data_IF_303081207501
#
_entry.id   IF_303081207501
#
_cell.length_a   1.000
_cell.length_b   1.000
_cell.length_c   1.000
_cell.angle_alpha   90.00
_cell.angle_beta   90.00
_cell.angle_gamma   90.00
#
_symmetry.space_group_name_H-M   'P 1'
#
loop_
_entity.id
_entity.type
_entity.pdbx_description
1 polymer ?
#
# COMPACT_ATOMS: atom_id res chain seq x y z
N UNK A 1 35.16 -14.83 5.44
CA UNK A 1 34.55 -13.95 6.74
C UNK A 1 33.19 -13.75 6.34
N UNK A 2 32.30 -14.33 7.42
CA UNK A 2 30.70 -14.14 7.36
C UNK A 2 30.33 -12.97 8.27
N UNK A 3 30.33 -11.65 7.40
CA UNK A 3 30.05 -10.34 8.40
C UNK A 3 28.25 -11.13 9.00
N UNK A 4 28.49 -10.97 9.91
CA UNK A 4 27.19 -11.10 11.05
C UNK A 4 26.60 -9.34 10.98
N UNK A 5 25.30 -9.44 9.93
CA UNK A 5 24.96 -7.83 9.69
C UNK A 5 23.74 -7.91 11.18
N UNK A 6 24.20 -7.28 12.17
CA UNK A 6 23.48 -7.23 13.52
C UNK A 6 22.74 -6.38 13.12
N UNK A 7 21.48 -6.56 13.57
CA UNK A 7 20.36 -5.72 13.31
C UNK A 7 20.29 -5.15 14.77
N UNK A 8 19.80 -3.53 14.79
CA UNK A 8 20.10 -2.76 16.25
C UNK A 8 18.63 -2.90 16.65
N UNK A 9 18.82 -3.34 17.69
CA UNK A 9 17.74 -3.75 18.78
C UNK A 9 17.89 -3.01 19.16
N UNK A 10 16.56 -2.03 18.95
CA UNK A 10 16.35 -0.77 19.97
C UNK A 10 15.20 0.12 19.36
N UNK A 11 13.88 -0.71 19.52
CA UNK A 11 12.36 -0.36 18.80
C UNK A 11 11.30 -1.29 19.41
N UNK A 12 9.96 -0.82 19.68
CA UNK A 12 9.18 -2.19 19.34
C UNK A 12 9.48 -3.25 18.62
N UNK A 13 9.23 -4.32 18.96
CA UNK A 13 9.02 -6.09 18.04
C UNK A 13 8.90 -5.66 16.95
N UNK A 14 9.47 -5.93 15.43
CA UNK A 14 8.82 -5.92 14.00
C UNK A 14 7.49 -6.29 14.38
N UNK A 15 7.59 -7.63 14.59
CA UNK A 15 6.23 -8.40 14.66
C UNK A 15 4.89 -7.49 14.90
N UNK A 16 5.10 -6.84 16.42
CA UNK A 16 4.13 -6.16 16.72
C UNK A 16 3.70 -5.23 15.74
N UNK A 17 4.20 -3.50 15.47
CA UNK A 17 4.49 -3.07 14.67
C UNK A 17 3.54 -3.78 13.09
N UNK A 18 4.01 -5.04 12.51
CA UNK A 18 3.03 -5.51 11.68
C UNK A 18 2.19 -6.05 11.91
N UNK A 19 1.77 -6.61 13.05
CA UNK A 19 0.20 -7.12 13.55
C UNK A 19 -0.43 -5.55 13.72
N UNK A 20 0.15 -4.76 14.33
CA UNK A 20 -0.72 -3.46 14.48
C UNK A 20 -0.94 -2.88 13.27
N UNK A 21 0.01 -2.38 12.41
CA UNK A 21 -0.68 -2.03 11.32
C UNK A 21 -2.02 -2.70 10.58
N UNK A 22 -1.36 -4.01 10.18
CA UNK A 22 -2.23 -5.00 9.38
C UNK A 22 -3.66 -4.78 10.08
N UNK A 23 -3.88 -5.17 11.37
CA UNK A 23 -4.97 -5.11 11.83
C UNK A 23 -5.42 -3.71 11.79
N UNK A 24 -4.73 -2.77 12.40
CA UNK A 24 -5.96 -1.54 12.21
C UNK A 24 -6.60 -0.88 10.67
N UNK A 25 -5.63 -1.28 9.53
CA UNK A 25 -5.90 -0.86 8.32
C UNK A 25 -7.08 -1.45 7.82
N UNK A 26 -6.84 -3.31 7.94
CA UNK A 26 -8.04 -3.33 7.76
C UNK A 26 -9.17 -3.09 8.38
N UNK A 27 -9.17 -3.13 9.34
CA UNK A 27 -10.48 -2.54 10.48
C UNK A 27 -10.80 -1.36 10.20
N UNK A 28 -10.00 -0.31 9.69
CA UNK A 28 -10.21 1.05 9.37
C UNK A 28 -10.86 0.87 7.67
N UNK A 29 -10.47 0.09 6.75
CA UNK A 29 -10.77 -0.33 5.63
C UNK A 29 -12.29 -0.79 5.71
N UNK A 30 -12.58 -1.65 6.31
CA UNK A 30 -14.19 -2.16 6.77
C UNK A 30 -14.69 -1.14 7.01
N UNK A 31 -14.25 -0.22 8.03
CA UNK A 31 -15.30 1.04 8.69
C UNK A 31 -15.90 1.95 7.77
N UNK A 32 -14.55 1.91 6.81
CA UNK A 32 -14.76 2.82 5.52
C UNK A 32 -15.97 2.56 4.67
N UNK A 33 -15.93 1.14 4.68
CA UNK A 33 -17.14 -0.10 3.83
C UNK A 33 -18.62 0.69 4.34
N UNK A 34 -18.81 1.27 5.61
CA UNK A 34 -20.41 2.13 6.26
C UNK A 34 -20.52 2.70 5.57
N UNK A 35 -19.30 3.72 5.01
CA UNK A 35 -20.56 4.60 3.94
C UNK A 35 -21.20 4.15 3.05
N UNK A 36 -21.15 2.90 2.70
CA UNK A 36 -22.00 2.35 1.45
C UNK A 36 -23.75 2.28 1.98
N UNK A 37 -23.46 1.84 3.92
CA UNK A 37 -24.26 1.22 4.22
C UNK A 37 -24.96 2.31 4.88
N UNK A 38 -24.33 3.81 5.14
CA UNK A 38 -25.51 4.51 5.27
C UNK A 38 -25.24 6.17 4.68
N UNK A 39 -24.78 5.63 3.36
CA UNK A 39 -24.93 6.83 2.41
C UNK A 39 -24.00 8.19 2.53
N UNK A 40 -23.45 8.06 3.22
CA UNK A 40 -22.63 9.47 3.99
C UNK A 40 -20.87 9.17 3.90
N UNK A 41 -20.65 10.68 3.43
CA UNK A 41 -19.33 10.47 2.84
C UNK A 41 -17.85 10.69 4.53
N UNK A 42 -18.67 10.83 5.42
CA UNK A 42 -18.09 10.69 6.41
C UNK A 42 -17.28 9.55 7.06
N UNK A 43 -17.05 8.19 6.57
CA UNK A 43 -16.29 7.55 7.03
C UNK A 43 -15.22 7.09 5.77
N UNK A 44 -15.47 8.33 4.97
CA UNK A 44 -14.05 8.53 4.27
C UNK A 44 -13.22 8.56 4.60
N UNK A 45 -13.13 9.04 5.60
CA UNK A 45 -11.68 9.25 6.49
C UNK A 45 -11.21 8.61 7.23
N UNK A 46 -11.67 7.05 7.37
CA UNK A 46 -10.95 6.30 8.06
C UNK A 46 -9.97 5.41 6.67
N UNK A 47 -10.61 5.68 5.79
CA UNK A 47 -9.55 5.32 4.47
C UNK A 47 -8.34 6.15 4.62
N UNK A 48 -8.14 7.47 5.04
CA UNK A 48 -6.71 7.95 5.31
C UNK A 48 -6.05 7.37 6.53
N UNK A 49 -7.35 7.34 7.72
CA UNK A 49 -6.16 6.30 8.85
C UNK A 49 -5.62 5.00 8.64
N UNK A 50 -6.23 4.96 7.62
CA UNK A 50 -5.91 3.24 7.03
C UNK A 50 -4.56 3.14 5.99
N UNK A 51 -4.49 4.18 5.46
CA UNK A 51 -3.24 4.59 5.14
C UNK A 51 -2.09 4.99 5.99
N UNK A 52 -2.13 5.46 6.76
CA UNK A 52 -1.53 5.69 7.57
C UNK A 52 -0.88 4.97 8.41
N UNK A 53 -1.94 3.84 8.86
CA UNK A 53 -1.54 3.03 9.79
C UNK A 53 -0.40 1.66 9.20
N UNK A 54 -1.11 1.68 7.40
CA UNK A 54 0.14 1.00 6.78
C UNK A 54 1.43 1.83 6.25
N UNK A 55 1.26 2.87 6.15
CA UNK A 55 2.49 3.50 6.16
C UNK A 55 3.58 3.73 6.90
N UNK A 56 3.17 3.34 8.89
CA UNK A 56 4.00 3.04 9.49
C UNK A 56 4.73 1.44 9.89
N UNK A 57 3.81 0.84 9.34
CA UNK A 57 3.96 -0.67 9.13
C UNK A 57 5.37 -0.70 8.10
N UNK A 58 5.01 -0.16 6.73
CA UNK A 58 6.10 -0.11 5.69
C UNK A 58 7.32 0.64 5.79
N UNK A 59 7.05 1.59 6.96
CA UNK A 59 8.56 2.44 6.89
C UNK A 59 9.15 1.64 8.11
N UNK A 60 8.31 0.46 9.14
CA UNK A 60 9.37 0.04 9.92
C UNK A 60 10.33 -1.39 9.00
N UNK A 61 9.58 -1.83 8.02
CA UNK A 61 9.51 -2.83 7.13
C UNK A 61 10.86 -2.20 6.34
N UNK A 62 10.60 -1.34 5.87
CA UNK A 62 11.89 -0.45 4.90
C UNK A 62 13.09 -0.28 5.91
N UNK A 63 13.27 0.02 6.97
CA UNK A 63 14.28 0.56 7.67
C UNK A 63 14.84 -1.08 8.85
N UNK A 64 14.01 -1.81 9.16
CA UNK A 64 14.71 -3.17 9.11
C UNK A 64 15.14 -3.63 7.82
N UNK A 65 14.83 -3.30 6.74
CA UNK A 65 15.86 -4.25 5.71
C UNK A 65 17.02 -3.16 5.06
N UNK A 66 16.59 -1.93 5.18
CA UNK A 66 17.73 -0.92 4.78
C UNK A 66 19.00 -1.33 5.70
N UNK A 67 18.73 -1.51 6.79
CA UNK A 67 20.18 -1.70 8.12
C UNK A 67 20.83 -2.92 7.59
N UNK A 68 20.01 -3.67 6.55
CA UNK A 68 21.51 -4.59 6.32
C UNK A 68 22.50 -4.20 5.36
N UNK A 69 22.48 -2.90 5.04
CA UNK A 69 23.62 -1.91 4.72
C UNK A 69 24.33 -2.34 2.84
N UNK A 70 23.35 -2.80 2.41
CA UNK A 70 23.91 -2.64 0.88
C UNK A 70 23.53 -1.61 -0.48
N UNK A 71 23.14 -0.52 0.50
CA UNK A 71 23.86 0.39 -0.08
C UNK A 71 22.38 0.42 -0.88
N UNK A 72 22.39 1.68 -2.17
CA UNK A 72 20.38 2.38 -2.89
C UNK A 72 19.78 0.96 -3.44
N UNK A 73 20.30 -0.27 -3.85
CA UNK A 73 19.79 -1.25 -4.35
C UNK A 73 18.48 -1.68 -3.35
N UNK A 74 18.54 -1.74 -1.95
CA UNK A 74 17.87 -1.73 -1.11
C UNK A 74 16.38 -1.40 -1.46
N UNK A 75 16.53 0.48 -0.89
CA UNK A 75 15.46 1.22 -0.97
C UNK A 75 14.66 0.40 -2.45
N UNK A 76 15.39 0.63 -3.66
CA UNK A 76 14.85 0.46 -4.85
C UNK A 76 14.04 -0.88 -4.76
N UNK A 77 14.51 -1.59 -4.72
CA UNK A 77 13.84 -2.93 -4.72
C UNK A 77 12.40 -3.08 -3.74
N UNK A 78 12.31 -2.28 -2.60
CA UNK A 78 11.13 -1.89 -1.78
C UNK A 78 10.32 -1.36 -2.93
N UNK A 79 10.61 0.42 -3.84
CA UNK A 79 9.81 0.23 -4.92
C UNK A 79 9.25 -0.02 -5.53
N UNK A 80 9.65 -0.98 -5.99
CA UNK A 80 9.12 -2.21 -7.20
C UNK A 80 8.14 -2.89 -6.48
N UNK A 81 8.16 -3.47 -5.30
CA UNK A 81 7.49 -4.26 -3.96
C UNK A 81 6.23 -3.41 -3.99
N UNK A 82 6.51 -2.19 -3.68
CA UNK A 82 5.53 -0.94 -3.02
C UNK A 82 4.69 -0.78 -4.36
N UNK A 83 4.83 -0.63 -5.52
CA UNK A 83 4.40 -0.25 -6.85
C UNK A 83 3.69 -1.24 -7.30
N UNK A 84 4.18 -2.83 -7.42
CA UNK A 84 3.46 -4.15 -8.00
C UNK A 84 2.38 -4.17 -6.88
N UNK A 85 1.80 -3.43 -5.36
CA UNK A 85 0.74 -3.25 -4.97
C UNK A 85 -0.13 -2.57 -5.09
N UNK A 86 0.00 -1.73 -6.84
CA UNK A 86 -0.81 -1.13 -7.25
C UNK A 86 -1.74 -2.32 -8.18
N UNK A 87 -0.88 -2.58 -8.59
CA UNK A 87 -1.40 -4.20 -9.36
C UNK A 87 -2.40 -5.31 -8.44
N UNK A 88 -1.71 -5.39 -7.28
CA UNK A 88 -3.00 -6.01 -6.40
C UNK A 88 -4.31 -5.27 -6.02
N UNK A 89 -4.12 -4.50 -5.78
CA UNK A 89 -4.93 -3.38 -5.53
C UNK A 89 -6.36 -3.31 -6.57
N UNK A 90 -5.45 -2.95 -7.72
CA UNK A 90 -6.34 -2.97 -9.05
C UNK A 90 -7.64 -4.13 -9.30
N UNK A 91 -6.39 -5.18 -9.27
CA UNK A 91 -7.38 -6.97 -9.32
C UNK A 91 -7.88 -6.82 -8.32
N UNK A 92 -8.01 -6.78 -7.07
CA UNK A 92 -8.55 -7.01 -5.95
C UNK A 92 -9.89 -6.12 -5.68
N UNK A 93 -9.83 -4.64 -6.75
CA UNK A 93 -11.05 -4.04 -6.65
C UNK A 93 -12.63 -4.72 -7.33
N UNK A 94 -12.13 -6.01 -7.87
CA UNK A 94 -13.18 -6.25 -8.74
C UNK A 94 -13.98 -7.05 -7.87
N UNK A 95 -13.65 -7.77 -6.33
CA UNK A 95 -13.93 -8.67 -5.51
C UNK A 95 -14.68 -7.54 -4.27
N UNK A 96 -15.32 -6.35 -4.81
CA UNK A 96 -16.24 -5.69 -4.15
C UNK A 96 -16.12 -5.95 -2.36
N UNK A 97 -16.58 -6.10 -1.70
CA UNK A 97 -16.87 -6.28 0.04
C UNK A 97 -15.09 -7.12 -0.17
N UNK A 98 -15.03 -8.08 -0.90
CA UNK A 98 -13.70 -8.67 -0.21
C UNK A 98 -12.26 -8.10 -1.13
N UNK A 99 -12.45 -7.19 -1.98
CA UNK A 99 -11.29 -6.55 -2.14
C UNK A 99 -10.00 -5.99 -0.92
N UNK A 100 -10.30 -5.79 0.06
CA UNK A 100 -9.52 -5.67 1.28
C UNK A 100 -8.79 -7.03 1.48
N UNK A 101 -9.30 -7.88 1.43
CA UNK A 101 -8.26 -9.23 1.55
C UNK A 101 -8.41 -9.96 0.67
N UNK A 102 -8.28 -9.46 -0.57
CA UNK A 102 -8.01 -10.26 -2.10
C UNK A 102 -7.23 -9.47 -2.05
N UNK A 103 -7.03 -7.90 -2.37
CA UNK A 103 -5.21 -6.98 -2.07
C UNK A 103 -4.32 -7.85 -1.71
N UNK A 104 -4.33 -8.07 0.20
CA UNK A 104 -3.66 -8.82 1.09
C UNK A 104 -3.24 -10.08 0.37
N UNK A 105 -4.08 -10.82 0.14
CA UNK A 105 -3.33 -12.45 -1.03
C UNK A 105 -2.75 -11.49 -2.15
N UNK A 106 -3.07 -11.20 -3.12
CA UNK A 106 -2.40 -11.00 -4.10
C UNK A 106 -1.26 -10.25 -3.99
N UNK A 107 -1.21 -8.69 -3.38
CA UNK A 107 0.16 -8.48 -2.74
C UNK A 107 0.79 -9.65 -1.89
N UNK A 108 0.61 -10.26 -1.27
CA UNK A 108 1.67 -10.82 -0.70
C UNK A 108 2.51 -12.27 -1.61
N UNK A 109 1.70 -12.64 -2.80
CA UNK A 109 1.46 -13.80 -3.53
C UNK A 109 2.99 -12.61 -4.90
N UNK A 110 2.56 -11.58 -5.05
CA UNK A 110 3.24 -10.85 -6.26
C UNK A 110 4.63 -10.37 -5.34
N UNK A 111 4.39 -10.17 -4.23
CA UNK A 111 5.80 -9.78 -3.04
C UNK A 111 6.07 -11.17 -2.66
N UNK A 112 5.95 -12.12 -2.81
CA UNK A 112 6.88 -13.30 -2.43
C UNK A 112 7.84 -13.28 -3.80
N UNK A 113 6.98 -13.52 -4.99
CA UNK A 113 7.66 -13.67 -6.34
C UNK A 113 8.89 -12.79 -6.03
N UNK A 114 8.41 -11.19 -6.01
CA UNK A 114 9.41 -10.57 -6.08
C UNK A 114 10.32 -10.62 -5.22
N UNK A 115 10.33 -11.05 -3.65
CA UNK A 115 11.47 -11.59 -3.07
C UNK A 115 12.35 -12.66 -3.11
N UNK A 116 11.40 -13.50 -3.86
CA UNK A 116 12.40 -14.62 -4.09
C UNK A 116 13.45 -14.34 -5.41
N UNK A 117 13.11 -13.64 -6.50
CA UNK A 117 13.40 -12.97 -7.44
C UNK A 117 14.92 -12.31 -7.10
N UNK A 118 14.58 -11.43 -5.99
CA UNK A 118 15.64 -10.46 -5.92
C UNK A 118 16.19 -11.17 -4.48
N UNK A 119 16.19 -12.10 -4.05
CA UNK A 119 16.95 -13.24 -3.22
C UNK A 119 18.03 -13.81 -4.15
N UNK A 120 17.41 -14.63 -4.92
CA UNK A 120 17.74 -15.49 -5.46
C UNK A 120 18.77 -15.10 -6.90
N UNK A 121 17.66 -14.37 -8.17
CA UNK A 121 18.41 -14.41 -9.19
C UNK A 121 19.48 -13.25 -9.08
N UNK A 122 18.71 -11.79 -7.80
CA UNK A 122 19.95 -11.01 -8.13
C UNK A 122 20.56 -10.62 -7.01
N UNK A 123 21.24 -12.14 -6.39
CA UNK A 123 22.27 -12.46 -5.48
C UNK A 123 22.15 -11.33 -3.95
N UNK A 124 21.31 -10.54 -3.62
CA UNK A 124 21.10 -9.93 -2.71
C UNK A 124 21.40 -10.34 -1.49
N UNK A 125 21.31 -11.77 -1.11
CA UNK A 125 21.59 -12.75 -0.41
C UNK A 125 21.45 -11.96 1.04
N UNK A 126 20.18 -11.34 1.02
CA UNK A 126 19.25 -10.82 2.21
C UNK A 126 18.54 -11.64 3.62
N UNK A 127 18.95 -12.23 4.68
CA UNK A 127 18.20 -13.30 5.40
C UNK A 127 16.38 -12.28 5.45
N UNK A 128 15.80 -11.15 5.51
CA UNK A 128 14.66 -10.88 5.53
C UNK A 128 14.45 -10.23 4.11
N UNK A 129 14.89 -10.59 2.81
CA UNK A 129 14.40 -9.82 1.89
C UNK A 129 13.28 -10.28 1.29
N UNK A 130 12.62 -11.63 1.33
CA UNK A 130 11.77 -12.13 0.78
C UNK A 130 10.68 -11.40 1.61
N UNK A 131 10.48 -11.37 3.13
CA UNK A 131 9.28 -11.12 3.73
C UNK A 131 9.72 -9.82 3.57
N UNK A 132 10.22 -9.03 3.44
CA UNK A 132 10.24 -7.83 3.42
C UNK A 132 9.77 -7.11 2.23
N UNK A 133 9.91 -7.54 1.35
CA UNK A 133 9.45 -7.25 -0.26
C UNK A 133 7.94 -7.74 -0.13
N UNK A 134 7.78 -8.85 0.32
CA UNK A 134 6.37 -9.35 0.73
C UNK A 134 4.87 -8.30 1.43
N UNK A 135 5.94 -7.90 2.36
CA UNK A 135 5.01 -7.21 3.66
C UNK A 135 4.89 -5.86 2.10
N UNK A 136 6.35 -4.97 1.84
CA UNK A 136 6.15 -3.96 1.08
C UNK A 136 4.65 -4.44 -0.10
N UNK A 137 4.96 -4.95 -0.44
CA UNK A 137 4.02 -5.39 -1.67
C UNK A 137 2.49 -5.58 -0.91
N UNK A 138 2.47 -5.63 0.27
CA UNK A 138 1.36 -5.87 0.88
C UNK A 138 0.76 -4.12 1.40
N UNK A 139 1.97 -3.52 1.67
CA UNK A 139 1.65 -2.42 2.18
C UNK A 139 1.51 -1.35 1.06
N UNK A 140 1.84 -1.19 0.26
CA UNK A 140 1.95 -0.60 -0.95
C UNK A 140 -0.16 -1.23 -1.37
N UNK A 141 -0.62 -2.56 -1.83
CA UNK A 141 -1.88 -2.36 -2.26
C UNK A 141 -2.47 -1.34 -1.07
N UNK A 142 -2.51 -1.77 0.51
CA UNK A 142 -3.47 -1.70 1.01
C UNK A 142 -3.16 0.06 1.30
N UNK A 143 -2.38 0.82 0.94
CA UNK A 143 -2.23 2.42 1.05
C UNK A 143 -2.87 2.79 0.34
N UNK A 144 -2.79 2.29 -1.05
CA UNK A 144 -3.07 3.05 -1.55
C UNK A 144 -4.65 2.69 -1.89
N UNK A 145 -5.27 1.47 -1.43
CA UNK A 145 -6.65 1.60 -1.11
C UNK A 145 -7.12 2.34 -0.23
N UNK A 146 -6.66 3.26 0.94
CA UNK A 146 -6.64 3.52 1.56
C UNK A 146 -6.92 5.33 1.13
N UNK A 147 -6.15 5.19 0.42
CA UNK A 147 -6.23 7.03 -0.32
C UNK A 147 -6.97 6.67 -1.38
N UNK A 148 -7.36 5.77 -2.08
CA UNK A 148 -8.28 5.66 -2.83
C UNK A 148 -9.65 6.35 -2.93
N UNK A 149 -9.86 5.18 -1.63
CA UNK A 149 -11.56 5.57 -0.30
C UNK A 149 -11.54 6.71 -0.04
N UNK A 150 -10.69 7.39 0.46
CA UNK A 150 -10.16 8.99 0.99
C UNK A 150 -10.56 9.70 -0.15
N UNK A 151 -10.29 9.43 -1.34
CA UNK A 151 -10.44 10.56 -2.56
C UNK A 151 -12.22 10.09 -3.19
N UNK A 152 -12.68 9.06 -3.22
CA UNK A 152 -13.47 8.50 -3.98
C UNK A 152 -14.76 7.80 -2.83
N UNK A 153 -14.21 7.63 -1.48
CA UNK A 153 -15.37 7.14 -0.94
C UNK A 153 -16.00 5.52 -0.51
N UNK A 154 -15.12 4.84 -1.91
CA UNK A 154 -14.96 3.37 -1.99
C UNK A 154 -13.98 2.89 -2.85
N UNK A 155 -13.76 1.61 -2.47
CA UNK A 155 -12.39 0.49 -3.17
C UNK A 155 -13.46 0.09 -4.26
N UNK A 156 -14.35 0.22 -4.69
CA UNK A 156 -14.82 -0.45 -5.55
C UNK A 156 -14.68 0.17 -7.23
N UNK A 157 -13.87 -0.98 -7.78
CA UNK A 157 -13.93 -0.90 -8.87
C UNK A 157 -14.62 0.46 -9.65
N UNK A 158 -16.00 0.53 -10.32
CA UNK A 158 -17.00 1.33 -10.14
C UNK A 158 -16.59 2.89 -9.97
N UNK A 159 -16.18 3.06 -8.54
CA UNK A 159 -16.04 4.07 -7.74
C UNK A 159 -14.87 4.70 -8.06
N UNK A 160 -13.64 3.69 -8.57
CA UNK A 160 -12.36 4.09 -8.91
C UNK A 160 -12.65 4.87 -10.80
N UNK A 161 -13.10 4.36 -11.24
CA UNK A 161 -12.82 4.56 -12.88
C UNK A 161 -14.13 5.33 -13.26
N UNK A 162 -15.43 6.02 -12.03
CA UNK A 162 -16.28 6.95 -12.66
C UNK A 162 -16.05 8.59 -11.48
N UNK A 163 -15.56 9.12 -12.29
CA UNK A 163 -15.96 10.71 -11.85
C UNK A 163 -17.28 11.27 -11.75
N UNK A 164 -17.01 12.39 -11.09
CA UNK A 164 -18.44 13.26 -11.42
C UNK A 164 -17.80 14.71 -11.48
N UNK A 165 -18.49 15.11 -12.84
CA UNK A 165 -18.07 16.81 -13.12
C UNK A 165 -19.48 16.74 -12.88
N UNK A 166 -19.53 18.83 -12.11
CA UNK A 166 -20.35 19.77 -12.08
C UNK A 166 -20.32 20.23 -13.29
N UNK A 167 -22.02 20.56 -14.42
CA UNK A 167 -21.98 21.40 -14.89
C UNK A 167 -22.92 22.27 -15.06
N UNK A 168 -22.55 23.91 -14.53
CA UNK A 168 -23.19 24.84 -13.91
C UNK A 168 -23.65 24.65 -12.46
N UNK A 169 -22.68 23.36 -11.70
CA UNK A 169 -23.45 23.17 -10.43
C UNK A 169 -23.86 22.86 -9.84
N UNK A 170 -24.82 22.40 -10.86
CA UNK A 170 -26.59 21.83 -10.41
C UNK A 170 -26.68 19.81 -11.35
N UNK A 171 -25.77 20.04 -12.43
CA UNK A 171 -26.16 18.86 -13.05
C UNK A 171 -24.95 17.96 -12.98
N UNK A 172 -25.14 16.75 -12.52
CA UNK A 172 -23.67 15.87 -12.31
C UNK A 172 -24.03 14.89 -13.33
N UNK A 173 -22.51 14.72 -14.16
CA UNK A 173 -22.68 13.88 -15.12
C UNK A 173 -21.80 13.28 -14.68
N UNK A 174 -21.83 11.68 -15.24
CA UNK A 174 -20.30 10.97 -15.15
C UNK A 174 -19.39 11.50 -16.14
N UNK A 175 -17.98 11.45 -15.37
CA UNK A 175 -17.23 11.71 -16.63
C UNK A 175 -15.69 10.21 -16.32
N UNK A 176 -15.33 9.88 -17.02
CA UNK A 176 -14.26 8.90 -16.24
C UNK A 176 -13.09 9.39 -16.77
N UNK A 177 -13.00 10.40 -17.20
CA UNK A 177 -11.71 11.14 -17.39
C UNK A 177 -10.76 12.43 -15.68
N UNK A 178 -12.00 12.24 -15.23
CA UNK A 178 -11.93 13.27 -14.07
C UNK A 178 -12.39 11.72 -12.42
N UNK A 179 -11.32 10.81 -12.90
CA UNK A 179 -11.95 9.61 -11.83
C UNK A 179 -10.23 9.38 -10.98
N UNK A 180 -10.32 8.60 -10.44
CA UNK A 180 -8.97 8.16 -10.18
C UNK A 180 -8.12 7.68 -10.55
N UNK A 181 -8.36 6.63 -11.46
CA UNK A 181 -7.99 5.74 -12.67
C UNK A 181 -7.63 6.72 -13.48
N UNK A 182 -8.50 7.67 -14.77
CA UNK A 182 -8.67 8.26 -15.47
C UNK A 182 -7.98 9.54 -15.34
N UNK A 183 -7.99 10.25 -14.31
CA UNK A 183 -7.31 11.42 -13.73
C UNK A 183 -5.82 11.51 -13.73
N UNK A 184 -5.45 9.83 -13.32
CA UNK A 184 -4.08 10.03 -12.88
C UNK A 184 -3.35 9.94 -11.46
N UNK A 185 -4.70 10.15 -10.53
CA UNK A 185 -4.32 10.47 -9.22
C UNK A 185 -4.03 9.26 -8.63
N UNK A 186 -4.16 8.19 -8.91
CA UNK A 186 -3.34 7.16 -8.82
C UNK A 186 -1.83 7.05 -8.66
N UNK A 187 -0.90 7.57 -9.71
CA UNK A 187 0.07 7.92 -9.92
C UNK A 187 0.54 9.07 -8.50
N UNK A 188 -0.14 9.69 -8.12
CA UNK A 188 -0.14 10.68 -7.34
C UNK A 188 0.19 10.42 -5.88
N UNK A 189 -0.67 9.23 -5.41
CA UNK A 189 -1.75 8.59 -4.71
C UNK A 189 -0.11 7.40 -4.26
N UNK A 190 0.38 6.90 -5.17
CA UNK A 190 1.42 6.19 -5.30
C UNK A 190 2.80 6.87 -5.10
N UNK A 191 2.88 7.89 -5.24
CA UNK A 191 4.26 9.19 -5.30
C UNK A 191 4.42 9.40 -3.29
N UNK A 192 2.93 10.22 -3.32
CA UNK A 192 2.91 10.20 -1.63
C UNK A 192 2.87 9.21 -0.69
N UNK A 193 2.74 7.62 -1.23
CA UNK A 193 3.33 6.37 -0.29
C UNK A 193 4.23 6.00 -0.39
N UNK A 194 5.09 6.09 -1.48
CA UNK A 194 6.54 6.04 -2.08
C UNK A 194 7.36 6.60 -0.94
N UNK A 195 7.10 7.88 -1.52
CA UNK A 195 8.01 8.76 -0.53
C UNK A 195 8.03 8.99 0.99
N UNK A 196 6.79 8.80 1.51
CA UNK A 196 6.65 8.60 2.84
C UNK A 196 7.22 7.29 3.81
N UNK A 197 7.43 6.53 2.43
CA UNK A 197 7.84 5.31 3.29
C UNK A 197 9.27 5.47 3.00
N UNK A 198 10.21 5.62 1.45
CA UNK A 198 11.16 5.97 1.42
C UNK A 198 12.03 6.90 1.85
N UNK A 199 11.85 7.84 1.26
CA UNK A 199 12.98 9.38 1.31
C UNK A 199 13.31 9.24 2.75
N UNK A 200 13.28 8.77 3.86
CA UNK A 200 14.20 8.99 5.10
C UNK A 200 14.93 7.72 5.11
N UNK A 201 14.97 6.58 3.77
CA UNK A 201 15.78 5.70 3.40
C UNK A 201 16.67 5.74 2.20
N UNK A 202 16.22 6.36 1.65
CA UNK A 202 16.83 6.96 0.26
C UNK A 202 17.99 8.03 0.40
N UNK A 203 18.31 8.37 1.07
CA UNK A 203 19.46 9.34 0.79
C UNK A 203 21.23 9.11 1.36
#
# INVERSE_FOLDING_TARGET
>A
MSIKVEVIEGGVPHNKIMIAGFVCTIVCLYLSYLNVATNTTLFSFFGGLAAVAALIWGSHTIKVLCSYGIGTGVPSAGMIAFGSGIMAMLLATKFNVFAPIVAVILGAVIGLILGYVANAILNMKIPAMVQALTEMAVVGALTLMGLAVLITGSFTFAGLTTGTVKILGFISVPSYQVSFIGGGLTAVAFLLGAIAIQHPFNA
#
